data_IF_147794117134
#
_entry.id   IF_147794117134
#
_cell.length_a   1.000
_cell.length_b   1.000
_cell.length_c   1.000
_cell.angle_alpha   90.00
_cell.angle_beta   90.00
_cell.angle_gamma   90.00
#
_symmetry.space_group_name_H-M   'P 1'
#
loop_
_entity.id
_entity.type
_entity.pdbx_description
1 polymer ?
#
# COMPACT_ATOMS: atom_id res chain seq x y z
N UNK A 1 42.60 -30.35 38.15
CA UNK A 1 43.10 -28.75 38.64
C UNK A 1 42.25 -27.77 37.58
N UNK A 2 41.09 -27.67 37.57
CA UNK A 2 40.36 -26.14 38.57
C UNK A 2 40.92 -25.19 38.12
N UNK A 3 40.65 -24.31 37.32
CA UNK A 3 38.88 -23.72 37.05
C UNK A 3 39.10 -22.81 35.81
N UNK A 4 37.44 -22.64 35.39
CA UNK A 4 37.02 -21.32 35.15
C UNK A 4 37.05 -20.77 33.81
N UNK A 5 36.41 -20.75 32.74
CA UNK A 5 35.41 -19.63 32.25
C UNK A 5 35.50 -18.53 31.31
N UNK A 6 34.65 -18.40 30.14
CA UNK A 6 34.60 -17.61 29.21
C UNK A 6 35.41 -16.72 28.64
N UNK A 7 35.54 -16.65 27.50
CA UNK A 7 34.37 -16.68 26.09
C UNK A 7 34.32 -15.18 25.26
N UNK A 8 35.29 -15.33 24.47
CA UNK A 8 34.58 -14.49 23.22
C UNK A 8 35.89 -14.45 22.21
N UNK A 9 35.19 -15.16 21.01
CA UNK A 9 36.27 -14.58 19.68
C UNK A 9 35.64 -15.30 18.41
N UNK A 10 34.96 -15.25 17.61
CA UNK A 10 34.64 -15.77 15.83
C UNK A 10 36.11 -16.42 15.57
N UNK A 11 35.86 -16.64 14.41
CA UNK A 11 35.08 -17.12 13.67
C UNK A 11 35.02 -18.39 12.45
N UNK A 12 34.47 -18.34 11.52
CA UNK A 12 34.26 -19.43 10.14
C UNK A 12 35.10 -20.74 10.38
N UNK A 13 34.69 -21.68 9.77
CA UNK A 13 35.16 -22.45 9.27
C UNK A 13 34.18 -23.43 8.12
N UNK A 14 34.77 -23.43 6.67
CA UNK A 14 34.01 -23.62 5.52
C UNK A 14 34.15 -25.14 5.34
N UNK A 15 32.87 -25.60 4.83
CA UNK A 15 33.05 -26.95 4.42
C UNK A 15 32.38 -27.40 3.24
N UNK A 16 33.15 -27.03 1.85
CA UNK A 16 32.74 -27.82 0.73
C UNK A 16 32.58 -29.51 0.57
N UNK A 17 30.99 -29.74 0.08
CA UNK A 17 31.14 -31.41 -0.15
C UNK A 17 30.85 -31.29 -1.16
N UNK A 18 31.28 -31.71 -2.01
CA UNK A 18 31.10 -32.23 -4.02
C UNK A 18 29.86 -33.06 -4.01
N UNK A 19 29.39 -32.70 -5.47
CA UNK A 19 28.07 -33.83 -5.36
C UNK A 19 28.85 -35.17 -6.10
N UNK A 20 28.64 -36.42 -5.67
CA UNK A 20 28.67 -37.80 -6.43
C UNK A 20 28.05 -38.73 -5.12
N UNK A 21 27.45 -39.76 -5.60
CA UNK A 21 26.98 -40.52 -5.08
C UNK A 21 26.51 -40.71 -3.55
N UNK A 22 25.02 -41.09 -3.29
CA UNK A 22 25.15 -42.27 -3.04
C UNK A 22 22.76 -42.39 -2.41
N UNK A 23 22.06 -43.16 -2.77
CA UNK A 23 21.40 -43.69 -2.32
C UNK A 23 20.62 -44.29 -1.14
N UNK A 24 19.49 -44.14 -0.88
CA UNK A 24 18.65 -44.78 0.48
C UNK A 24 19.23 -44.83 1.77
N UNK A 25 19.17 -43.79 2.55
CA UNK A 25 19.29 -43.74 4.21
C UNK A 25 17.71 -43.76 4.59
N UNK A 26 17.39 -44.11 4.96
CA UNK A 26 16.29 -44.18 6.02
C UNK A 26 16.42 -43.15 7.37
N UNK A 27 15.41 -42.05 8.02
CA UNK A 27 15.46 -41.95 9.13
C UNK A 27 14.22 -41.96 9.82
N UNK A 28 14.75 -42.53 11.39
CA UNK A 28 13.71 -42.41 12.58
C UNK A 28 13.25 -41.51 12.50
N UNK A 29 12.47 -41.62 13.96
CA UNK A 29 11.22 -41.16 14.55
C UNK A 29 11.71 -39.40 15.59
N UNK A 30 10.98 -38.58 15.26
CA UNK A 30 10.91 -37.52 16.50
C UNK A 30 11.67 -37.02 17.54
N UNK A 31 12.13 -36.20 17.70
CA UNK A 31 12.08 -34.93 18.64
C UNK A 31 12.56 -33.65 18.47
N UNK A 32 11.82 -32.53 18.65
CA UNK A 32 11.74 -31.17 19.45
C UNK A 32 12.15 -29.99 18.36
N UNK A 33 11.73 -29.78 17.59
CA UNK A 33 11.78 -28.80 17.20
C UNK A 33 10.50 -27.62 17.33
N UNK A 34 10.02 -27.10 18.24
CA UNK A 34 8.66 -26.40 18.38
C UNK A 34 8.54 -25.01 17.58
N UNK A 35 8.46 -24.81 16.62
CA UNK A 35 9.14 -23.30 15.68
C UNK A 35 7.36 -22.86 14.82
N UNK A 36 7.11 -22.31 15.10
CA UNK A 36 6.10 -21.18 14.65
C UNK A 36 5.58 -21.17 13.18
N UNK A 37 5.33 -22.44 12.59
CA UNK A 37 5.23 -22.75 11.42
C UNK A 37 3.45 -23.05 11.01
N UNK A 38 2.62 -22.39 11.76
CA UNK A 38 1.38 -23.15 11.86
C UNK A 38 0.39 -22.74 11.09
N UNK A 39 0.46 -21.43 10.32
CA UNK A 39 -0.63 -20.55 9.76
C UNK A 39 -0.21 -20.11 8.37
N UNK A 40 0.81 -19.54 7.51
CA UNK A 40 0.99 -19.75 6.90
C UNK A 40 1.36 -20.78 5.30
N UNK A 41 1.43 -21.95 6.02
CA UNK A 41 1.70 -23.48 5.24
C UNK A 41 0.14 -23.53 4.35
N UNK A 42 -0.96 -23.60 5.05
CA UNK A 42 -1.83 -24.25 5.12
C UNK A 42 -2.85 -23.53 3.99
N UNK A 43 -2.62 -22.27 3.51
CA UNK A 43 -2.92 -21.36 2.56
C UNK A 43 -2.50 -21.49 1.55
N UNK A 44 -1.16 -22.05 1.69
CA UNK A 44 -0.48 -22.61 0.32
C UNK A 44 -1.09 -23.97 0.00
N UNK A 45 -1.15 -24.45 0.93
CA UNK A 45 -1.41 -26.24 0.09
C UNK A 45 -2.79 -26.12 0.13
N UNK A 46 -3.88 -25.38 0.01
CA UNK A 46 -4.75 -25.27 -0.75
C UNK A 46 -5.04 -24.47 -2.58
N UNK A 47 -4.00 -23.96 -2.51
CA UNK A 47 -3.06 -23.31 -3.69
C UNK A 47 -2.30 -24.38 -4.59
N UNK A 48 -1.76 -25.15 -4.17
CA UNK A 48 -1.01 -26.43 -4.59
C UNK A 48 -1.42 -27.45 -5.47
N UNK A 49 -2.92 -27.62 -4.80
CA UNK A 49 -3.55 -28.91 -5.23
C UNK A 49 -4.49 -28.16 -6.06
N UNK A 50 -4.04 -27.83 -7.49
CA UNK A 50 -4.49 -28.23 -8.50
C UNK A 50 -3.89 -27.70 -10.01
N UNK A 51 -2.64 -28.35 -9.78
CA UNK A 51 -2.01 -28.24 -11.04
C UNK A 51 -2.38 -29.07 -12.60
N UNK A 52 -2.96 -28.66 -13.02
CA UNK A 52 -3.47 -29.28 -15.04
C UNK A 52 -3.54 -27.83 -15.47
N UNK A 53 -2.55 -27.18 -16.27
CA UNK A 53 -2.24 -25.81 -16.48
C UNK A 53 -3.57 -26.24 -17.90
N UNK A 54 -4.15 -25.01 -17.59
CA UNK A 54 -5.14 -23.89 -18.63
C UNK A 54 -4.80 -22.94 -19.05
N UNK A 55 -5.08 -22.47 -20.32
CA UNK A 55 -4.04 -21.27 -21.31
C UNK A 55 -4.56 -20.13 -20.42
N UNK A 56 -3.70 -19.52 -20.60
CA UNK A 56 -3.85 -18.03 -20.18
C UNK A 56 -4.69 -16.61 -20.33
N UNK A 57 -5.85 -17.14 -20.78
CA UNK A 57 -6.53 -16.33 -21.24
C UNK A 57 -8.19 -16.83 -20.34
N UNK A 58 -7.96 -18.13 -19.19
CA UNK A 58 -9.06 -18.33 -18.76
C UNK A 58 -9.47 -18.05 -17.40
N UNK A 59 -8.27 -17.36 -16.39
CA UNK A 59 -8.75 -16.67 -15.45
C UNK A 59 -9.90 -16.25 -14.89
N UNK A 60 -10.53 -15.48 -15.95
CA UNK A 60 -11.74 -14.53 -15.42
C UNK A 60 -12.90 -15.50 -15.54
N UNK A 61 -13.61 -16.22 -14.81
CA UNK A 61 -14.78 -16.55 -14.51
C UNK A 61 -14.73 -17.72 -13.74
N UNK A 62 -14.84 -17.76 -12.23
CA UNK A 62 -15.62 -18.30 -11.09
C UNK A 62 -15.80 -17.55 -10.28
N UNK A 63 -16.90 -16.73 -10.13
CA UNK A 63 -17.49 -16.42 -9.17
C UNK A 63 -19.16 -17.15 -8.94
N UNK A 64 -18.43 -17.75 -7.47
CA UNK A 64 -19.58 -18.81 -6.68
C UNK A 64 -20.64 -17.93 -6.08
N UNK A 65 -22.02 -17.69 -6.17
CA UNK A 65 -22.71 -16.85 -5.75
C UNK A 65 -23.16 -17.53 -4.47
N UNK A 66 -22.75 -16.88 -3.73
CA UNK A 66 -23.59 -16.85 -2.42
C UNK A 66 -22.57 -15.66 -0.75
N UNK A 67 -23.73 -14.79 -1.03
CA UNK A 67 -23.46 -13.81 0.01
C UNK A 67 -22.17 -12.62 0.33
N UNK A 68 -21.64 -12.32 -0.89
CA UNK A 68 -20.43 -11.84 -0.64
C UNK A 68 -20.84 -10.19 -0.01
N UNK A 69 -21.71 -9.73 0.94
CA UNK A 69 -21.86 -8.89 1.78
C UNK A 69 -21.19 -9.09 3.35
N UNK A 70 -21.15 -10.26 3.75
CA UNK A 70 -20.47 -10.47 4.90
C UNK A 70 -19.10 -10.17 5.42
N UNK A 71 -18.51 -10.02 4.70
CA UNK A 71 -16.73 -9.66 4.39
C UNK A 71 -16.28 -8.44 4.20
N UNK A 72 -15.96 -7.32 5.13
CA UNK A 72 -15.82 -5.83 4.50
C UNK A 72 -14.40 -5.64 4.43
N UNK A 73 -13.62 -4.91 3.19
CA UNK A 73 -12.49 -4.81 3.31
C UNK A 73 -12.52 -3.61 3.21
N UNK A 74 -11.47 -2.85 4.49
CA UNK A 74 -11.68 -0.99 4.20
C UNK A 74 -9.86 -0.45 4.77
N UNK A 75 -9.33 -0.25 3.45
CA UNK A 75 -8.19 0.69 3.71
C UNK A 75 -7.98 2.19 3.46
N UNK A 76 -7.14 1.98 4.40
CA UNK A 76 -7.59 3.81 5.78
C UNK A 76 -6.62 4.26 5.06
N UNK A 77 -6.57 4.97 3.60
CA UNK A 77 -5.61 5.88 3.41
C UNK A 77 -5.37 7.02 3.68
N UNK A 78 -4.20 8.05 3.56
CA UNK A 78 -4.11 9.45 4.05
C UNK A 78 -4.96 10.05 3.30
N UNK A 79 -5.42 10.10 1.99
CA UNK A 79 -6.05 10.54 1.38
C UNK A 79 -7.97 10.64 0.70
N UNK A 80 -7.96 9.07 0.44
CA UNK A 80 -8.76 8.81 0.52
C UNK A 80 -8.68 7.28 1.02
N UNK A 81 -9.91 6.91 1.95
CA UNK A 81 -10.35 5.62 2.48
C UNK A 81 -11.34 5.14 0.78
N UNK A 82 -10.83 3.54 0.51
CA UNK A 82 -11.47 2.73 -0.13
C UNK A 82 -12.24 1.74 0.96
N UNK A 83 -13.19 1.83 0.46
CA UNK A 83 -13.76 0.20 1.44
C UNK A 83 -15.20 -0.66 0.33
N UNK A 84 -15.23 -1.54 0.73
CA UNK A 84 -16.48 -2.17 -0.60
C UNK A 84 -16.15 -4.00 0.04
N UNK A 85 -16.33 -5.05 -0.47
CA UNK A 85 -16.66 -6.20 0.09
C UNK A 85 -15.56 -7.48 -0.73
N UNK A 86 -15.56 -8.06 0.10
CA UNK A 86 -14.62 -9.38 -0.23
C UNK A 86 -15.18 -10.10 -1.69
N UNK A 87 -13.89 -10.68 -2.56
CA UNK A 87 -14.05 -11.04 -3.75
C UNK A 87 -14.54 -9.70 -5.08
N UNK A 88 -14.71 -8.52 -4.71
CA UNK A 88 -14.64 -7.63 -5.67
C UNK A 88 -14.04 -6.83 -6.64
N UNK A 89 -13.66 -6.66 -7.55
CA UNK A 89 -12.86 -6.25 -7.99
C UNK A 89 -12.35 -4.92 -8.12
N UNK A 90 -13.14 -4.07 -7.84
CA UNK A 90 -13.43 -2.66 -7.24
C UNK A 90 -14.15 -2.59 -5.92
N UNK A 91 -13.25 -0.90 -5.05
CA UNK A 91 -13.65 -0.76 -4.00
C UNK A 91 -15.46 -0.42 -4.30
N UNK A 92 -16.36 -0.92 -3.58
CA UNK A 92 -17.74 -0.11 -3.97
C UNK A 92 -17.72 1.18 -3.81
N UNK A 93 -16.90 1.88 -2.19
CA UNK A 93 -16.80 3.30 -2.16
C UNK A 93 -15.00 3.53 -2.14
N UNK A 94 -15.13 4.76 -2.66
CA UNK A 94 -13.48 5.42 -2.67
C UNK A 94 -14.14 7.35 -2.24
N UNK A 95 -14.32 7.29 -1.13
CA UNK A 95 -14.36 9.12 -0.85
C UNK A 95 -12.84 9.63 -0.11
N UNK A 96 -13.12 11.14 -0.22
CA UNK A 96 -11.98 11.59 0.92
C UNK A 96 -12.04 11.39 2.35
N UNK A 97 -10.62 10.98 2.55
CA UNK A 97 -10.65 11.16 4.18
C UNK A 97 -10.72 12.60 4.78
N UNK A 98 -11.73 13.27 4.52
CA UNK A 98 -12.06 14.45 5.22
C UNK A 98 -12.99 14.95 5.82
N UNK A 99 -13.08 15.32 7.23
CA UNK A 99 -13.85 15.99 7.91
C UNK A 99 -14.06 17.37 8.25
N UNK A 100 -15.50 17.85 8.13
CA UNK A 100 -15.72 19.33 7.95
C UNK A 100 -16.65 19.41 8.99
N UNK A 101 -16.52 20.68 10.03
CA UNK A 101 -17.12 21.23 11.18
C UNK A 101 -17.78 22.53 11.02
N UNK A 102 -19.12 22.62 11.12
CA UNK A 102 -19.55 23.89 10.91
C UNK A 102 -18.67 25.28 11.78
N UNK A 103 -18.07 26.18 10.77
CA UNK A 103 -17.68 27.46 11.27
C UNK A 103 -18.73 28.23 11.84
N UNK A 104 -18.91 28.33 13.44
CA UNK A 104 -19.69 29.09 14.02
C UNK A 104 -19.92 30.11 14.18
N UNK A 105 -19.41 30.95 13.22
CA UNK A 105 -19.67 32.10 12.46
C UNK A 105 -20.66 32.40 11.17
N UNK A 106 -21.96 31.64 11.41
CA UNK A 106 -22.91 32.44 10.21
C UNK A 106 -24.26 32.62 11.79
N UNK A 107 -24.59 33.56 12.48
CA UNK A 107 -25.83 34.18 12.97
C UNK A 107 -26.37 34.46 11.75
N UNK A 108 -27.97 33.42 12.28
CA UNK A 108 -28.84 33.19 11.17
C UNK A 108 -29.24 33.60 9.74
N UNK A 109 -29.41 32.65 9.03
CA UNK A 109 -29.75 33.57 7.77
C UNK A 109 -30.93 32.52 7.57
N UNK A 110 -31.98 31.91 7.38
CA UNK A 110 -33.14 31.86 5.98
C UNK A 110 -33.06 30.84 5.49
N UNK A 111 -32.53 28.87 6.14
CA UNK A 111 -32.76 28.06 5.26
C UNK A 111 -32.89 26.88 6.04
N UNK A 112 -34.41 26.54 6.51
CA UNK A 112 -34.54 25.17 6.82
C UNK A 112 -33.62 24.10 6.24
N UNK A 113 -32.43 23.94 6.24
CA UNK A 113 -31.46 22.68 6.23
C UNK A 113 -30.84 23.09 7.65
N UNK A 114 -31.32 21.65 7.94
CA UNK A 114 -30.81 20.85 9.34
C UNK A 114 -29.32 20.27 8.87
N UNK A 115 -28.38 21.62 8.64
CA UNK A 115 -26.85 21.10 8.68
C UNK A 115 -26.36 20.07 9.97
N UNK A 116 -26.03 19.12 9.35
CA UNK A 116 -25.09 17.75 10.33
C UNK A 116 -24.35 18.56 11.03
N UNK A 117 -24.53 18.66 12.39
CA UNK A 117 -23.21 19.18 12.99
C UNK A 117 -21.22 18.33 12.41
N UNK A 118 -21.24 17.54 12.23
CA UNK A 118 -20.18 16.68 11.14
C UNK A 118 -20.85 16.35 9.67
N UNK A 119 -19.80 16.80 8.61
CA UNK A 119 -19.52 16.49 7.20
C UNK A 119 -18.53 15.51 7.03
N UNK A 120 -18.64 14.88 6.06
CA UNK A 120 -17.24 13.91 5.69
C UNK A 120 -17.76 13.40 4.26
N UNK A 121 -16.03 13.25 3.72
CA UNK A 121 -16.07 12.73 2.39
C UNK A 121 -16.23 13.96 1.15
N UNK A 122 -17.02 13.49 0.25
CA UNK A 122 -17.16 14.60 -1.10
C UNK A 122 -17.95 15.78 -0.60
N UNK A 123 -18.79 15.41 0.56
CA UNK A 123 -19.67 16.85 1.14
C UNK A 123 -19.06 17.65 1.86
N UNK A 124 -17.44 17.21 2.13
CA UNK A 124 -16.49 18.22 2.53
C UNK A 124 -16.12 18.90 1.64
N UNK A 125 -16.22 18.69 0.62
CA UNK A 125 -15.58 19.32 -0.34
C UNK A 125 -16.63 20.82 -1.20
N UNK A 126 -17.50 20.14 -1.47
CA UNK A 126 -18.93 21.28 -1.78
C UNK A 126 -19.18 22.19 -1.05
N UNK A 127 -19.36 21.82 0.54
CA UNK A 127 -19.48 23.21 1.58
C UNK A 127 -18.19 23.31 2.64
N UNK A 128 -16.76 23.30 1.64
CA UNK A 128 -15.80 23.88 2.06
C UNK A 128 -15.75 24.96 2.47
N UNK A 129 -16.44 26.09 2.09
CA UNK A 129 -15.86 27.35 2.26
C UNK A 129 -16.70 27.76 3.44
N UNK A 130 -17.48 26.79 4.39
CA UNK A 130 -18.70 26.62 5.62
C UNK A 130 -18.00 25.88 6.66
N UNK A 131 -16.64 24.94 6.53
CA UNK A 131 -16.32 24.08 7.37
C UNK A 131 -15.14 24.10 7.21
N UNK A 132 -14.73 24.19 8.50
CA UNK A 132 -13.72 23.80 9.48
C UNK A 132 -13.03 22.18 9.10
N UNK A 133 -12.49 22.38 8.13
CA UNK A 133 -11.45 20.87 8.01
C UNK A 133 -10.61 20.52 8.77
N UNK A 134 -10.62 19.04 8.97
CA UNK A 134 -9.58 17.89 9.35
C UNK A 134 -9.45 16.85 8.77
N UNK A 135 -7.98 16.01 9.22
CA UNK A 135 -7.81 15.29 8.42
C UNK A 135 -7.14 14.26 9.20
N UNK A 136 -8.15 13.47 9.98
CA UNK A 136 -7.48 12.21 10.76
C UNK A 136 -6.47 11.45 10.61
N UNK A 137 -5.83 11.20 9.52
CA UNK A 137 -4.68 10.65 9.17
C UNK A 137 -3.96 11.37 8.72
N UNK A 138 -2.80 11.50 9.27
CA UNK A 138 -1.70 12.11 8.54
C UNK A 138 -0.81 11.19 8.38
N UNK A 139 -0.01 11.15 7.02
CA UNK A 139 1.56 10.18 6.82
C UNK A 139 1.07 8.41 7.28
N UNK A 140 -0.29 8.05 6.73
CA UNK A 140 -0.85 6.83 6.57
C UNK A 140 -1.70 6.28 8.37
N UNK A 141 -0.92 7.50 9.80
CA UNK A 141 -0.75 6.53 10.48
C UNK A 141 -2.40 8.07 11.28
N UNK A 142 -3.20 7.09 12.20
CA UNK A 142 -4.09 8.13 12.60
C UNK A 142 -3.40 8.51 13.51
N UNK A 143 -3.79 9.75 13.58
CA UNK A 143 -3.49 11.37 14.66
C UNK A 143 -4.66 11.38 15.47
N UNK A 144 -5.80 11.03 15.29
CA UNK A 144 -7.56 12.18 15.76
C UNK A 144 -7.99 10.80 15.57
N UNK A 145 -8.47 9.97 16.96
CA UNK A 145 -9.42 9.16 16.65
C UNK A 145 -10.86 9.16 16.55
N UNK A 146 -11.34 10.39 17.23
CA UNK A 146 -12.77 11.28 17.34
C UNK A 146 -13.10 11.42 15.95
N UNK A 147 -12.56 12.07 15.04
CA UNK A 147 -12.73 12.26 13.99
C UNK A 147 -12.61 10.94 13.08
N UNK A 148 -11.31 9.83 13.21
CA UNK A 148 -11.75 8.43 12.34
C UNK A 148 -12.88 7.90 12.83
N UNK A 149 -13.41 8.04 13.96
CA UNK A 149 -14.34 7.53 14.25
C UNK A 149 -15.71 7.68 13.52
N UNK A 150 -15.91 9.33 13.29
CA UNK A 150 -16.76 9.61 12.25
C UNK A 150 -16.68 9.62 10.40
N UNK A 151 -15.09 9.16 9.94
CA UNK A 151 -14.85 8.62 8.79
C UNK A 151 -15.64 6.97 8.91
N UNK A 152 -14.95 6.34 9.76
CA UNK A 152 -15.56 4.45 9.78
C UNK A 152 -17.17 4.75 9.73
N UNK A 153 -17.86 6.04 10.65
CA UNK A 153 -19.26 5.39 10.73
C UNK A 153 -20.01 5.98 8.99
N UNK A 154 -18.74 6.51 8.59
CA UNK A 154 -19.87 7.13 7.20
C UNK A 154 -19.37 5.85 6.40
N UNK A 155 -18.43 5.59 6.48
CA UNK A 155 -18.13 4.30 5.81
C UNK A 155 -18.85 3.23 5.56
N UNK A 156 -19.53 2.97 7.31
CA UNK A 156 -19.95 1.62 7.07
C UNK A 156 -21.60 2.02 7.12
N UNK A 157 -22.00 2.54 7.49
CA UNK A 157 -23.32 2.96 7.76
C UNK A 157 -23.85 3.77 6.29
N UNK A 158 -23.23 4.95 5.83
CA UNK A 158 -23.77 5.86 4.48
C UNK A 158 -23.33 5.14 3.13
N UNK A 159 -21.99 4.17 3.52
CA UNK A 159 -21.45 4.21 2.12
C UNK A 159 -21.84 2.83 1.70
N UNK A 160 -21.70 2.19 2.83
CA UNK A 160 -21.44 0.37 2.54
C UNK A 160 -22.77 -0.47 2.59
N UNK A 161 -23.79 0.63 3.70
CA UNK A 161 -25.43 0.49 4.48
C UNK A 161 -25.10 -1.01 5.00
N UNK A 162 -24.52 -1.20 5.86
CA UNK A 162 -23.91 -2.45 5.84
C UNK A 162 -24.34 -2.19 7.75
N UNK A 163 -24.64 -3.32 8.59
CA UNK A 163 -24.70 -3.81 10.17
C UNK A 163 -23.20 -4.48 10.61
N UNK A 164 -22.78 -3.68 10.78
CA UNK A 164 -21.30 -4.35 11.27
C UNK A 164 -21.06 -5.42 12.02
N UNK A 165 -21.80 -5.59 13.11
CA UNK A 165 -22.73 -6.93 13.58
C UNK A 165 -22.84 -7.67 13.43
N UNK A 166 -22.93 -8.29 11.80
CA UNK A 166 -23.40 -9.57 10.98
C UNK A 166 -22.26 -9.67 10.09
N UNK A 167 -21.34 -8.74 10.30
CA UNK A 167 -19.81 -8.75 8.97
C UNK A 167 -18.61 -9.21 10.07
N UNK A 168 -17.82 -9.35 9.36
CA UNK A 168 -16.48 -9.29 9.46
C UNK A 168 -15.66 -8.36 8.88
N UNK A 169 -14.61 -7.79 9.15
CA UNK A 169 -13.92 -6.68 8.39
C UNK A 169 -12.33 -6.96 8.39
N UNK A 170 -11.35 -6.60 7.02
CA UNK A 170 -10.15 -6.88 7.13
C UNK A 170 -9.61 -5.50 6.84
N UNK A 171 -9.01 -4.85 7.98
CA UNK A 171 -8.56 -3.63 7.75
C UNK A 171 -6.77 -3.31 6.62
N UNK A 172 -6.38 -2.62 6.23
CA UNK A 172 -5.50 -2.30 6.13
C UNK A 172 -4.26 -1.45 7.05
N UNK A 173 -2.88 -2.24 7.17
CA UNK A 173 -2.23 -1.01 8.07
C UNK A 173 -1.15 -1.01 7.26
N UNK A 174 -0.79 0.91 7.51
CA UNK A 174 0.55 1.12 6.72
C UNK A 174 1.83 0.18 7.49
N UNK A 175 2.98 0.77 6.68
CA UNK A 175 4.44 0.09 7.27
C UNK A 175 4.41 0.90 8.17
N UNK A 176 5.32 -0.08 9.60
CA UNK A 176 5.89 1.33 10.68
C UNK A 176 4.44 1.58 11.77
N UNK A 177 3.54 1.39 11.43
CA UNK A 177 2.13 1.66 12.16
C UNK A 177 2.40 1.06 13.55
N UNK A 178 2.38 2.27 14.61
CA UNK A 178 2.55 1.98 16.38
C UNK A 178 1.79 0.89 16.81
N UNK A 179 2.08 0.01 17.52
CA UNK A 179 1.66 -1.69 17.81
C UNK A 179 0.19 -0.59 18.82
N UNK A 180 0.70 0.36 19.72
CA UNK A 180 -0.88 1.09 20.55
C UNK A 180 -1.82 1.37 19.25
N UNK A 181 -1.93 1.86 18.10
CA UNK A 181 -2.74 1.91 17.06
C UNK A 181 -3.52 1.38 16.49
N UNK A 182 -2.72 -0.12 16.11
CA UNK A 182 -3.62 -1.40 16.34
C UNK A 182 -4.36 -1.74 17.19
N UNK A 183 -3.81 -1.63 18.42
CA UNK A 183 -4.59 -2.42 19.18
C UNK A 183 -5.93 -1.37 19.68
N UNK A 184 -5.82 0.23 19.37
CA UNK A 184 -6.85 0.94 19.24
C UNK A 184 -7.91 1.04 17.88
N UNK A 185 -7.81 0.52 16.97
CA UNK A 185 -8.12 -0.20 15.77
C UNK A 185 -9.29 -1.39 16.19
N UNK A 186 -8.51 -2.03 16.69
CA UNK A 186 -9.13 -3.61 16.71
C UNK A 186 -9.85 -3.81 17.97
N UNK A 187 -9.68 -2.83 19.49
CA UNK A 187 -10.92 -2.43 19.98
C UNK A 187 -11.98 -1.84 19.42
N UNK A 188 -11.81 -0.44 18.94
CA UNK A 188 -12.69 0.24 18.16
C UNK A 188 -13.77 -0.70 17.37
N UNK A 189 -13.38 -1.67 16.62
CA UNK A 189 -13.64 -2.60 15.58
C UNK A 189 -14.77 -3.43 16.40
N UNK A 190 -14.42 -4.03 18.10
CA UNK A 190 -15.05 -4.99 18.80
C UNK A 190 -15.78 -4.13 19.56
N UNK A 191 -15.59 -3.22 20.02
CA UNK A 191 -16.13 -2.44 21.32
C UNK A 191 -17.31 -1.53 20.54
N UNK A 192 -16.79 -0.49 19.91
CA UNK A 192 -18.09 0.47 19.43
C UNK A 192 -18.87 -0.22 17.83
N UNK A 193 -18.17 -1.04 17.16
CA UNK A 193 -18.52 -1.70 15.86
C UNK A 193 -19.21 -2.88 15.96
N UNK A 194 -19.12 -3.80 16.94
CA UNK A 194 -19.26 -5.33 17.45
C UNK A 194 -19.04 -6.11 16.38
N UNK A 195 -18.07 -5.66 15.33
CA UNK A 195 -17.82 -6.74 14.37
C UNK A 195 -17.56 -8.29 15.34
N UNK A 196 -17.87 -9.42 13.82
CA UNK A 196 -17.95 -10.75 14.65
C UNK A 196 -16.94 -10.97 13.94
N UNK A 197 -16.18 -10.70 13.21
CA UNK A 197 -14.24 -10.90 13.20
C UNK A 197 -13.43 -9.37 12.71
N UNK A 198 -12.15 -9.71 13.35
CA UNK A 198 -11.64 -8.67 12.59
C UNK A 198 -10.22 -9.23 12.09
N UNK A 199 -9.03 -8.68 11.25
CA UNK A 199 -8.00 -8.92 10.05
C UNK A 199 -6.97 -7.47 10.01
N UNK A 200 -6.02 -7.45 10.39
CA UNK A 200 -5.68 -6.06 10.16
C UNK A 200 -4.41 -6.57 9.29
N UNK A 201 -4.23 -6.10 7.91
CA UNK A 201 -3.36 -6.96 7.12
C UNK A 201 -2.29 -5.31 6.99
N UNK A 202 -0.69 -5.94 6.51
CA UNK A 202 0.19 -4.52 5.77
C UNK A 202 -0.22 -4.40 4.58
N UNK A 203 -0.28 -3.17 4.19
CA UNK A 203 -0.56 -2.72 2.38
C UNK A 203 0.14 -3.26 1.73
N UNK A 204 1.67 -3.28 1.68
CA UNK A 204 3.22 -3.69 1.07
C UNK A 204 2.81 -5.31 0.41
N UNK A 205 1.95 -6.47 1.83
CA UNK A 205 2.14 -7.04 1.05
C UNK A 205 0.60 -7.68 0.99
N UNK A 206 -0.36 -7.42 0.85
CA UNK A 206 -1.70 -7.00 0.20
C UNK A 206 -1.47 -6.85 -1.68
N UNK A 207 -0.45 -5.85 -1.51
CA UNK A 207 0.06 -5.79 -2.88
C UNK A 207 0.49 -7.15 -3.86
N UNK A 208 1.58 -7.42 -2.80
CA UNK A 208 2.49 -8.52 -3.45
C UNK A 208 0.89 -9.74 -3.60
N UNK A 209 0.60 -9.86 -2.85
CA UNK A 209 -0.84 -11.31 -2.34
C UNK A 209 -1.32 -10.72 -4.03
N UNK A 210 -2.18 -9.49 -4.42
CA UNK A 210 -2.91 -9.25 -5.61
C UNK A 210 -2.10 -9.88 -6.51
N UNK A 211 -0.84 -9.56 -6.73
CA UNK A 211 -0.34 -10.34 -8.14
C UNK A 211 0.30 -11.68 -7.82
N UNK A 212 -0.54 -12.33 -7.38
CA UNK A 212 0.31 -14.42 -6.64
C UNK A 212 1.75 -14.15 -6.45
N UNK A 213 2.30 -12.66 -5.69
CA UNK A 213 3.95 -12.66 -5.33
C UNK A 213 3.77 -13.07 -3.72
N UNK A 214 4.99 -14.18 -3.16
CA UNK A 214 5.14 -14.34 -1.95
C UNK A 214 6.66 -13.10 -1.57
N UNK A 215 7.57 -12.96 -2.45
CA UNK A 215 8.54 -12.13 -2.51
C UNK A 215 7.98 -11.17 -3.04
N UNK A 216 9.08 -10.03 -3.41
CA UNK A 216 8.69 -8.61 -3.63
C UNK A 216 9.35 -7.74 -3.29
N UNK A 217 9.61 -6.49 -4.13
CA UNK A 217 9.70 -4.82 -3.78
C UNK A 217 8.49 -4.08 -3.95
N UNK A 218 8.04 -3.48 -3.30
CA UNK A 218 6.77 -2.96 -3.60
C UNK A 218 7.40 -1.08 -3.33
N UNK A 219 6.46 -0.73 -4.24
CA UNK A 219 6.56 1.21 -4.32
C UNK A 219 5.36 1.56 -3.95
N UNK A 220 4.57 2.15 -2.93
CA UNK A 220 3.17 2.58 -2.85
C UNK A 220 3.75 3.89 -2.40
N UNK A 221 3.12 4.16 -3.40
CA UNK A 221 3.03 6.04 -3.65
C UNK A 221 1.92 6.58 -3.84
N UNK A 222 0.87 6.96 -2.40
CA UNK A 222 -0.10 7.56 -2.15
C UNK A 222 -0.29 8.83 -2.16
N UNK A 223 -1.49 9.27 -1.10
CA UNK A 223 -1.32 10.77 -1.20
C UNK A 223 -0.62 11.74 -0.50
N UNK A 224 -0.30 11.34 0.82
CA UNK A 224 0.49 11.80 1.50
C UNK A 224 2.15 11.00 1.71
N UNK A 225 2.23 10.03 1.28
CA UNK A 225 3.59 9.02 1.95
C UNK A 225 3.90 8.07 0.54
N UNK A 226 5.05 8.37 0.13
CA UNK A 226 5.69 7.50 -0.53
C UNK A 226 6.25 6.24 0.09
N UNK A 227 5.96 4.54 0.28
CA UNK A 227 6.88 3.99 0.82
C UNK A 227 7.74 2.86 -0.09
N UNK A 228 8.27 2.53 0.08
CA UNK A 228 9.39 1.36 -0.44
C UNK A 228 9.52 0.50 0.52
N UNK A 229 8.94 -0.52 0.37
CA UNK A 229 9.01 -1.77 1.49
C UNK A 229 10.20 -1.95 1.78
N UNK A 230 10.79 -1.14 2.79
CA UNK A 230 11.92 -1.28 3.89
C UNK A 230 12.40 -0.03 4.43
N UNK A 231 12.30 1.25 3.72
CA UNK A 231 12.14 2.80 3.94
C UNK A 231 10.97 3.39 3.99
N UNK A 232 11.44 4.85 4.37
CA UNK A 232 10.59 5.89 4.74
C UNK A 232 10.30 7.33 4.03
N UNK A 233 9.83 7.97 2.83
CA UNK A 233 9.70 9.31 3.03
C UNK A 233 8.36 10.03 3.29
N UNK A 234 7.87 11.24 3.88
CA UNK A 234 6.69 11.56 3.71
C UNK A 234 6.79 12.89 3.06
N UNK A 235 5.11 13.39 2.75
CA UNK A 235 5.07 14.92 1.83
C UNK A 235 4.14 15.65 2.56
N UNK A 236 4.07 16.85 3.50
CA UNK A 236 3.33 17.62 3.83
C UNK A 236 2.83 18.71 2.47
N UNK A 237 1.48 19.07 3.36
CA UNK A 237 -0.03 19.68 2.49
C UNK A 237 -0.61 21.25 3.14
N UNK A 238 -0.59 21.94 2.57
CA UNK A 238 -1.54 22.68 2.76
C UNK A 238 -2.50 23.46 1.33
N UNK A 239 -3.89 23.88 1.59
CA UNK A 239 -5.13 23.75 1.15
C UNK A 239 -4.69 24.98 -0.41
N UNK A 240 -5.01 24.95 -1.96
CA UNK A 240 -5.87 24.80 -2.47
C UNK A 240 -6.21 23.97 -4.32
N UNK A 241 -6.81 22.56 -3.35
CA UNK A 241 -5.99 21.42 -4.10
C UNK A 241 -6.68 20.89 -5.25
N UNK A 242 -8.25 21.18 -5.13
CA UNK A 242 -8.83 20.10 -6.06
C UNK A 242 -8.38 20.18 -7.69
N UNK A 243 -8.64 21.28 -8.16
CA UNK A 243 -8.64 22.27 -8.86
C UNK A 243 -6.95 21.43 -9.82
N UNK A 244 -5.99 21.68 -8.88
CA UNK A 244 -4.63 21.35 -9.55
C UNK A 244 -4.33 19.72 -8.92
N UNK A 245 -5.19 19.16 -8.24
CA UNK A 245 -5.21 17.80 -8.29
C UNK A 245 -5.36 17.09 -9.36
N UNK A 246 -6.30 17.50 -9.86
CA UNK A 246 -7.48 17.07 -11.50
C UNK A 246 -6.37 17.22 -12.56
N UNK A 247 -5.25 18.91 -12.56
CA UNK A 247 -5.07 18.77 -13.38
C UNK A 247 -3.78 17.89 -13.62
N UNK A 248 -3.42 17.50 -12.54
CA UNK A 248 -1.93 16.99 -12.36
C UNK A 248 -2.19 15.80 -12.85
N UNK A 249 -3.35 14.99 -12.10
CA UNK A 249 -3.52 13.25 -12.63
C UNK A 249 -4.07 13.28 -14.15
N UNK A 250 -4.20 14.49 -14.85
CA UNK A 250 -5.08 14.53 -16.23
C UNK A 250 -4.00 14.89 -17.32
N UNK A 251 -2.57 16.01 -16.70
CA UNK A 251 -1.92 16.26 -17.59
C UNK A 251 -0.53 15.87 -17.36
N UNK A 252 -0.12 15.78 -15.91
CA UNK A 252 1.19 15.54 -15.71
C UNK A 252 1.66 14.11 -15.99
N UNK A 253 3.09 13.69 -16.28
CA UNK A 253 3.45 12.89 -16.46
C UNK A 253 4.97 13.01 -16.32
N UNK A 254 6.18 11.91 -16.41
CA UNK A 254 7.22 11.68 -15.64
C UNK A 254 8.07 11.36 -17.07
N UNK A 255 9.42 12.52 -17.25
CA UNK A 255 9.86 12.43 -18.42
C UNK A 255 10.97 11.27 -18.46
N UNK A 256 10.99 11.05 -19.44
CA UNK A 256 12.32 9.79 -19.51
C UNK A 256 13.50 10.68 -19.28
N UNK A 257 14.09 11.23 -20.06
CA UNK A 257 14.98 12.25 -19.72
C UNK A 257 14.67 13.65 -19.74
N UNK A 258 14.94 14.08 -18.49
CA UNK A 258 14.43 15.38 -17.63
C UNK A 258 15.48 16.69 -18.65
N UNK A 259 16.75 16.42 -18.73
CA UNK A 259 17.32 17.41 -19.37
C UNK A 259 16.83 17.25 -20.98
N UNK A 260 16.48 16.78 -21.64
CA UNK A 260 16.03 16.85 -22.67
C UNK A 260 14.64 17.54 -22.78
N UNK A 261 13.86 16.45 -21.94
CA UNK A 261 12.54 17.78 -22.26
C UNK A 261 12.69 19.17 -21.83
N UNK A 262 13.12 19.48 -20.97
CA UNK A 262 13.29 20.55 -20.50
C UNK A 262 13.98 21.31 -21.50
N UNK A 263 14.61 21.20 -22.48
CA UNK A 263 15.06 21.60 -23.73
C UNK A 263 13.82 22.13 -24.55
N UNK A 264 13.15 20.84 -24.81
CA UNK A 264 12.05 20.52 -25.77
C UNK A 264 11.06 21.62 -25.49
N UNK A 265 10.73 21.83 -23.93
CA UNK A 265 9.45 22.67 -23.30
C UNK A 265 10.03 24.40 -23.52
N UNK A 266 11.33 24.56 -23.87
CA UNK A 266 12.24 26.04 -24.15
C UNK A 266 12.19 26.20 -25.44
N UNK A 267 11.95 25.23 -26.50
CA UNK A 267 12.63 25.31 -27.52
C UNK A 267 11.02 25.17 -28.43
N UNK A 268 10.08 24.75 -28.09
CA UNK A 268 8.90 24.18 -28.60
C UNK A 268 7.30 24.87 -27.73
N UNK A 269 6.64 25.31 -28.69
CA UNK A 269 5.17 24.76 -27.48
C UNK A 269 4.31 23.48 -27.39
N UNK A 270 5.31 22.02 -28.08
CA UNK A 270 4.39 20.76 -28.16
C UNK A 270 3.76 20.21 -26.80
N UNK A 271 4.89 20.68 -25.92
CA UNK A 271 4.11 20.27 -24.56
C UNK A 271 3.40 20.89 -23.88
N UNK A 272 2.97 22.32 -24.18
CA UNK A 272 1.75 22.43 -24.15
C UNK A 272 0.34 22.01 -24.26
N UNK A 273 -0.72 21.81 -23.24
CA UNK A 273 -1.89 21.37 -22.81
C UNK A 273 -2.81 22.36 -22.58
N UNK A 274 -4.18 22.32 -23.01
CA UNK A 274 -5.21 23.90 -22.52
C UNK A 274 -5.83 22.53 -21.54
N UNK A 275 -6.16 23.53 -20.61
CA UNK A 275 -7.29 22.52 -19.52
C UNK A 275 -8.22 23.83 -19.47
N UNK A 276 -9.53 23.13 -19.30
CA UNK A 276 -10.72 24.29 -18.79
C UNK A 276 -10.86 24.08 -17.34
N UNK A 277 -11.38 24.73 -16.57
CA UNK A 277 -11.28 25.27 -15.31
C UNK A 277 -12.38 25.10 -15.02
N UNK A 278 -13.42 24.88 -13.72
CA UNK A 278 -14.63 24.74 -13.81
C UNK A 278 -15.58 25.44 -14.07
N UNK A 279 -15.16 27.05 -13.28
CA UNK A 279 -15.56 28.64 -14.05
C UNK A 279 -15.81 28.42 -16.16
N UNK A 280 -15.01 27.95 -16.36
CA UNK A 280 -15.22 28.01 -17.91
C UNK A 280 -13.90 28.09 -18.49
N UNK A 281 -13.20 28.66 -17.65
CA UNK A 281 -11.59 29.63 -18.13
C UNK A 281 -10.57 28.62 -18.73
N UNK A 282 -9.99 28.82 -19.84
CA UNK A 282 -8.85 28.01 -20.40
C UNK A 282 -7.82 28.58 -19.76
N UNK A 283 -6.57 27.42 -19.13
CA UNK A 283 -5.48 27.82 -18.55
C UNK A 283 -4.53 26.73 -19.75
N UNK A 284 -3.44 27.18 -19.94
CA UNK A 284 -2.16 26.88 -20.60
C UNK A 284 -0.95 25.90 -19.82
N UNK A 285 -0.78 24.68 -19.59
CA UNK A 285 -0.28 24.22 -18.86
C UNK A 285 0.78 23.63 -19.78
N UNK A 286 2.26 23.81 -19.50
CA UNK A 286 3.33 23.52 -20.12
C UNK A 286 4.15 22.79 -19.44
N UNK A 287 5.61 23.41 -18.89
CA UNK A 287 6.47 22.09 -18.74
C UNK A 287 6.53 22.08 -17.32
N UNK A 288 5.89 22.49 -16.33
CA UNK A 288 5.51 21.95 -15.50
C UNK A 288 4.65 20.63 -15.33
N UNK A 289 3.96 20.31 -16.24
CA UNK A 289 3.63 18.81 -16.19
C UNK A 289 4.49 17.78 -16.25
N UNK A 290 5.57 17.93 -16.37
CA UNK A 290 6.83 16.76 -16.04
C UNK A 290 7.95 17.57 -15.04
N UNK A 291 7.90 18.67 -14.52
CA UNK A 291 8.79 19.46 -13.68
C UNK A 291 7.78 18.99 -12.10
N UNK A 292 6.24 18.39 -12.03
CA UNK A 292 5.79 18.45 -10.94
C UNK A 292 6.17 17.69 -10.36
N UNK A 293 5.91 15.93 -11.19
CA UNK A 293 6.32 14.66 -10.76
C UNK A 293 7.85 14.54 -10.48
N UNK A 294 8.83 15.51 -10.70
CA UNK A 294 10.33 15.26 -10.91
C UNK A 294 10.61 15.34 -9.13
N UNK A 295 9.30 15.72 -8.40
CA UNK A 295 9.71 16.00 -7.31
C UNK A 295 10.10 14.36 -6.79
N UNK A 296 9.56 13.89 -7.18
CA UNK A 296 9.72 11.73 -7.00
C UNK A 296 10.95 11.62 -6.73
N UNK A 297 12.08 11.96 -7.74
CA UNK A 297 13.68 11.85 -8.40
C UNK A 297 14.14 12.71 -7.42
N UNK A 298 14.14 13.89 -7.48
CA UNK A 298 14.96 15.29 -6.96
C UNK A 298 13.79 16.02 -5.70
N UNK A 299 13.82 15.25 -4.68
CA UNK A 299 13.10 15.89 -3.29
C UNK A 299 13.70 17.53 -3.16
N UNK A 300 14.92 17.27 -3.69
CA UNK A 300 15.52 18.73 -3.45
C UNK A 300 14.45 19.96 -4.05
N UNK A 301 13.79 20.20 -4.88
CA UNK A 301 12.84 20.47 -5.51
C UNK A 301 11.96 21.38 -5.01
N UNK A 302 11.56 20.62 -3.92
CA UNK A 302 10.30 21.04 -2.86
C UNK A 302 10.88 21.36 -1.67
N UNK A 303 12.32 21.69 -1.35
CA UNK A 303 12.83 21.74 -0.29
C UNK A 303 12.89 20.31 1.10
N UNK A 304 12.58 19.36 0.53
CA UNK A 304 12.71 18.30 0.96
C UNK A 304 14.10 17.09 1.18
N UNK A 305 14.27 17.28 2.33
CA UNK A 305 16.32 16.92 2.06
C UNK A 305 15.93 15.29 1.67
N UNK A 306 16.55 14.49 0.87
CA UNK A 306 15.91 13.35 0.53
C UNK A 306 16.65 12.39 -0.80
N UNK A 307 16.59 11.04 -0.45
CA UNK A 307 16.72 10.08 -1.76
C UNK A 307 15.67 10.28 -2.55
N UNK A 308 15.74 10.19 -3.94
CA UNK A 308 14.86 10.28 -4.92
C UNK A 308 14.32 8.91 -4.90
N UNK A 309 13.06 8.56 -5.05
CA UNK A 309 12.70 7.43 -5.38
C UNK A 309 13.04 6.31 -6.30
N UNK A 310 13.99 6.23 -7.41
CA UNK A 310 15.19 5.60 -7.54
C UNK A 310 16.36 4.69 -6.40
N UNK A 311 16.23 6.12 -6.23
CA UNK A 311 17.28 5.87 -4.82
C UNK A 311 17.49 4.81 -4.11
N UNK A 312 15.94 5.57 -3.19
CA UNK A 312 15.42 4.67 -2.12
C UNK A 312 15.43 3.41 -2.77
N UNK A 313 14.63 2.86 -3.86
CA UNK A 313 14.55 1.33 -4.49
C UNK A 313 15.97 0.77 -4.36
N UNK A 314 17.03 1.61 -5.24
CA UNK A 314 18.70 1.05 -5.63
C UNK A 314 19.12 0.57 -3.71
N UNK A 315 18.99 1.55 -3.08
CA UNK A 315 19.28 1.50 -1.36
C UNK A 315 18.54 0.55 -0.90
N UNK A 316 17.40 0.38 -0.81
CA UNK A 316 16.63 -0.79 -0.02
C UNK A 316 16.91 -2.33 -0.60
N UNK A 317 17.29 -2.57 -1.99
CA UNK A 317 17.78 -3.67 -2.55
C UNK A 317 19.44 -3.69 -2.28
N UNK A 318 20.19 -3.03 -2.15
CA UNK A 318 21.65 -3.19 -1.42
C UNK A 318 21.67 -3.15 -0.12
N UNK A 319 20.56 -2.65 1.08
CA UNK A 319 20.65 -2.93 2.46
C UNK A 319 20.17 -4.80 2.57
N UNK A 320 19.55 -5.22 1.50
CA UNK A 320 18.88 -6.75 1.75
C UNK A 320 20.43 -7.67 1.86
N UNK A 321 20.07 -9.00 2.07
CA UNK A 321 20.89 -10.21 1.89
C UNK A 321 21.10 -10.39 0.24
N UNK A 322 22.37 -10.36 0.29
CA UNK A 322 23.11 -10.21 -1.14
C UNK A 322 21.72 -11.81 -2.06
N UNK A 323 22.05 -12.45 -1.17
CA UNK A 323 21.44 -13.80 -2.12
C UNK A 323 19.99 -13.44 -2.43
N UNK A 324 19.07 -12.67 -1.67
CA UNK A 324 17.38 -11.89 -2.14
C UNK A 324 17.69 -10.83 -3.17
N UNK A 325 18.84 -10.09 -3.23
CA UNK A 325 18.91 -8.95 -4.24
C UNK A 325 18.32 -9.05 -6.14
N UNK A 326 18.85 -9.98 -6.59
CA UNK A 326 18.82 -10.71 -7.65
C UNK A 326 17.53 -11.05 -7.70
N UNK A 327 16.97 -11.53 -6.97
CA UNK A 327 15.36 -11.57 -6.70
C UNK A 327 14.44 -10.37 -6.52
N UNK A 328 14.55 -9.66 -5.66
CA UNK A 328 14.14 -7.99 -5.55
C UNK A 328 14.04 -7.37 -6.79
N UNK A 329 15.32 -7.36 -7.79
CA UNK A 329 15.33 -6.58 -8.91
C UNK A 329 13.97 -6.96 -9.96
N UNK A 330 13.99 -8.58 -9.82
CA UNK A 330 13.08 -9.20 -10.97
C UNK A 330 11.67 -8.98 -10.51
N UNK A 331 11.01 -8.60 -9.32
CA UNK A 331 9.97 -8.26 -8.57
C UNK A 331 10.08 -7.28 -8.30
N UNK A 332 10.17 -6.08 -9.02
CA UNK A 332 9.58 -4.68 -8.41
C UNK A 332 8.15 -4.22 -8.85
N UNK A 333 7.39 -4.22 -7.80
CA UNK A 333 5.90 -3.44 -8.02
C UNK A 333 5.48 -2.27 -7.87
N UNK A 334 4.72 -1.65 -8.78
CA UNK A 334 4.05 -0.27 -8.20
C UNK A 334 2.71 -0.75 -7.89
N UNK A 335 2.82 0.19 -6.78
CA UNK A 335 1.51 0.39 -6.25
C UNK A 335 0.32 1.93 -5.95
N UNK A 336 -0.52 2.31 -5.59
CA UNK A 336 -0.74 3.79 -5.19
C UNK A 336 -0.99 4.61 -6.33
N UNK A 337 -1.98 5.71 -6.23
CA UNK A 337 -1.96 6.80 -7.15
C UNK A 337 -1.28 7.36 -7.80
N UNK A 338 -0.29 8.02 -6.98
CA UNK A 338 1.36 8.72 -7.76
C UNK A 338 1.72 7.67 -8.23
N UNK A 339 2.11 6.58 -8.30
CA UNK A 339 2.44 5.55 -9.68
C UNK A 339 1.73 5.46 -10.81
N UNK A 340 0.30 6.44 -10.97
CA UNK A 340 -0.51 6.24 -12.58
C UNK A 340 0.36 7.21 -13.27
N UNK A 341 1.40 8.18 -12.95
CA UNK A 341 2.00 8.83 -14.07
C UNK A 341 2.80 8.06 -14.82
N UNK A 342 2.26 8.52 -16.58
CA UNK A 342 2.76 8.28 -17.58
C UNK A 342 4.28 8.51 -17.61
N UNK A 343 5.27 7.07 -17.76
CA UNK A 343 6.46 7.29 -18.34
C UNK A 343 7.03 6.96 -16.82
N UNK A 344 6.41 6.64 -15.62
CA UNK A 344 7.57 6.50 -14.75
C UNK A 344 7.82 4.58 -14.24
N UNK A 345 7.43 3.78 -14.87
CA UNK A 345 7.66 2.64 -14.85
C UNK A 345 9.38 3.08 -15.86
N UNK A 346 9.24 3.80 -17.06
CA UNK A 346 10.16 3.40 -17.58
C UNK A 346 11.50 4.43 -17.13
N UNK A 347 11.11 5.68 -16.51
CA UNK A 347 12.29 6.25 -15.80
C UNK A 347 12.94 5.23 -14.56
N UNK A 348 11.77 5.06 -13.88
CA UNK A 348 12.28 4.13 -12.29
C UNK A 348 13.54 3.51 -13.02
N UNK A 349 12.96 2.35 -14.65
CA UNK A 349 13.76 1.14 -14.74
C UNK A 349 14.64 1.36 -15.01
N UNK A 350 15.06 3.14 -16.03
CA UNK A 350 16.57 3.44 -16.32
C UNK A 350 17.46 3.99 -15.23
N UNK A 351 16.93 4.57 -14.00
CA UNK A 351 17.74 5.28 -13.15
C UNK A 351 17.74 3.99 -12.38
N UNK A 352 17.24 2.83 -11.99
CA UNK A 352 17.91 1.73 -10.95
C UNK A 352 19.04 1.06 -11.87
N UNK A 353 18.88 1.01 -13.91
CA UNK A 353 20.19 0.49 -14.16
C UNK A 353 21.57 1.23 -14.05
N UNK A 354 20.80 3.01 -14.38
CA UNK A 354 22.04 3.50 -13.79
C UNK A 354 23.21 3.26 -12.82
N UNK A 355 21.94 3.13 -11.72
CA UNK A 355 22.96 3.26 -10.58
C UNK A 355 23.69 1.87 -9.92
N UNK A 356 22.76 0.60 -10.89
CA UNK A 356 23.67 -0.54 -10.56
C UNK A 356 25.03 -0.68 -11.83
N UNK A 357 24.92 -0.02 -12.90
CA UNK A 357 25.55 0.21 -13.57
C UNK A 357 27.24 0.81 -12.64
N UNK A 358 26.91 2.49 -11.73
CA UNK A 358 27.80 3.04 -11.30
C UNK A 358 28.22 2.23 -9.85
N UNK A 359 27.36 1.91 -9.41
CA UNK A 359 27.46 1.47 -7.73
C UNK A 359 28.09 0.06 -7.96
N UNK A 360 27.24 -0.87 -8.42
CA UNK A 360 27.28 -2.81 -8.71
C UNK A 360 28.58 -3.00 -9.88
N UNK A 361 28.33 -2.68 -11.03
CA UNK A 361 29.21 -2.55 -12.11
C UNK A 361 30.49 -1.71 -12.28
N UNK A 362 30.54 -0.93 -11.65
CA UNK A 362 31.91 0.09 -11.85
C UNK A 362 32.25 0.44 -12.99
N UNK A 363 30.44 1.05 -13.79
CA UNK A 363 31.07 1.05 -15.48
C UNK A 363 30.98 -0.22 -16.22
N UNK A 364 30.76 -1.32 -15.90
CA UNK A 364 31.10 -2.57 -16.83
C UNK A 364 29.60 -2.88 -17.38
N UNK A 365 29.66 -1.93 -18.52
CA UNK A 365 28.14 -2.26 -19.43
C UNK A 365 27.95 -3.60 -19.77
N UNK A 366 28.53 -4.67 -19.78
CA UNK A 366 28.65 -6.02 -20.96
C UNK A 366 28.08 -6.96 -19.47
N UNK A 367 28.42 -6.18 -17.84
CA UNK A 367 27.56 -7.15 -16.99
C UNK A 367 25.99 -6.66 -16.55
N UNK A 368 25.47 -5.10 -16.88
CA UNK A 368 23.79 -5.07 -17.54
C UNK A 368 23.24 -5.83 -17.77
N UNK A 369 23.92 -6.48 -18.79
CA UNK A 369 22.93 -7.36 -19.94
C UNK A 369 22.79 -8.78 -18.63
N UNK A 370 23.08 -9.19 -17.94
CA UNK A 370 23.21 -10.16 -17.06
C UNK A 370 22.03 -10.11 -16.22
N UNK A 371 21.69 -8.78 -15.83
CA UNK A 371 20.43 -7.87 -14.63
C UNK A 371 19.54 -8.53 -15.40
N UNK A 372 18.18 -9.01 -14.85
CA UNK A 372 17.11 -9.24 -15.14
C UNK A 372 16.40 -8.29 -14.53
N UNK A 373 16.27 -6.87 -14.86
CA UNK A 373 15.50 -5.79 -14.08
C UNK A 373 14.01 -5.82 -14.55
N UNK A 374 12.90 -5.94 -13.56
CA UNK A 374 11.04 -5.91 -13.96
C UNK A 374 10.64 -4.97 -13.40
N UNK A 375 10.17 -4.26 -13.55
CA UNK A 375 9.20 -3.47 -12.71
C UNK A 375 8.00 -3.99 -13.52
N UNK A 376 6.86 -4.33 -12.23
CA UNK A 376 5.65 -4.55 -12.76
C UNK A 376 4.80 -3.54 -12.46
N UNK A 377 3.67 -3.03 -13.62
CA UNK A 377 2.74 -1.80 -13.44
C UNK A 377 1.90 -2.31 -13.77
N UNK A 378 1.07 -2.72 -12.79
CA UNK A 378 -0.34 -3.14 -12.86
C UNK A 378 -1.38 -2.43 -13.63
N UNK A 379 -2.10 -2.30 -14.19
CA UNK A 379 -3.17 -1.30 -14.99
C UNK A 379 -4.45 -0.99 -13.99
N UNK A 380 -4.32 -2.06 -12.64
CA UNK A 380 -5.09 -1.35 -11.56
C UNK A 380 -4.35 -1.20 -10.49
N UNK A 381 -3.25 -0.59 -10.75
CA UNK A 381 -2.36 -0.31 -9.07
C UNK A 381 -2.70 0.53 -8.55
N UNK A 382 -3.24 1.84 -9.16
CA UNK A 382 -4.27 2.73 -7.92
C UNK A 382 -5.24 2.37 -6.85
N UNK A 383 -5.68 0.81 -7.17
CA UNK A 383 -6.35 0.04 -5.54
C UNK A 383 -5.87 -1.23 -4.99
N UNK A 384 -4.43 -1.34 -5.46
CA UNK A 384 -3.83 -2.48 -5.41
C UNK A 384 -4.06 -3.17 -4.03
N UNK A 385 -3.71 -2.69 -3.01
CA UNK A 385 -4.02 -2.82 -1.83
C UNK A 385 -5.32 -3.26 -1.37
N UNK A 386 -6.40 -2.16 -1.57
CA UNK A 386 -7.80 -2.99 -1.71
C UNK A 386 -7.77 -4.33 -2.57
N UNK A 387 -7.25 -4.28 -3.82
CA UNK A 387 -7.60 -5.19 -4.54
C UNK A 387 -7.60 -6.89 -3.69
N UNK A 388 -5.82 -6.64 -2.96
CA UNK A 388 -5.15 -7.67 -2.28
C UNK A 388 -6.11 -8.02 -1.37
N UNK A 389 -6.48 -6.68 -0.28
CA UNK A 389 -7.60 -7.44 0.50
C UNK A 389 -8.62 -7.93 0.39
N UNK A 390 -9.16 -7.60 -0.65
CA UNK A 390 -10.95 -8.18 -1.07
C UNK A 390 -10.41 -9.97 -1.79
N UNK A 391 -9.22 -9.80 -2.05
CA UNK A 391 -9.10 -11.41 -2.55
C UNK A 391 -8.86 -12.29 -1.58
N UNK A 392 -7.83 -11.51 -0.26
CA UNK A 392 -7.36 -12.60 0.40
C UNK A 392 -8.50 -12.66 1.80
N UNK A 393 -9.31 -11.60 1.94
CA UNK A 393 -10.54 -11.83 2.40
C UNK A 393 -11.52 -12.83 1.64
N UNK A 394 -11.83 -12.58 0.77
CA UNK A 394 -12.79 -13.70 -0.40
C UNK A 394 -12.01 -15.36 -0.33
N UNK A 395 -10.63 -15.59 -0.17
CA UNK A 395 -10.44 -16.98 0.32
C UNK A 395 -10.18 -17.51 1.43
N UNK A 396 -10.20 -16.45 2.17
CA UNK A 396 -10.53 -16.77 3.51
C UNK A 396 -11.66 -16.50 4.67
N UNK A 397 -12.71 -15.83 3.92
CA UNK A 397 -14.25 -15.96 4.39
C UNK A 397 -14.41 -17.02 5.62
N UNK A 398 -14.16 -18.29 4.93
CA UNK A 398 -14.75 -19.44 5.91
C UNK A 398 -13.43 -20.50 6.78
N UNK A 399 -12.83 -19.70 6.68
CA UNK A 399 -11.50 -20.05 7.30
C UNK A 399 -11.09 -19.28 8.84
N UNK A 400 -11.76 -19.78 10.15
CA UNK A 400 -12.39 -19.32 11.23
C UNK A 400 -10.71 -18.93 12.34
N UNK A 401 -9.29 -19.41 11.72
CA UNK A 401 -8.21 -19.42 12.20
C UNK A 401 -7.50 -17.99 11.92
N UNK A 402 -8.00 -17.83 10.66
CA UNK A 402 -7.66 -16.49 9.86
C UNK A 402 -8.28 -15.40 10.95
N UNK A 403 -9.36 -15.10 11.13
CA UNK A 403 -9.87 -13.98 11.71
C UNK A 403 -9.55 -13.95 13.19
N UNK A 404 -9.73 -12.72 13.65
CA UNK A 404 -9.91 -12.86 15.08
C UNK A 404 -11.18 -12.40 15.27
N UNK A 405 -11.65 -13.76 16.11
CA UNK A 405 -13.40 -13.30 16.35
C UNK A 405 -13.43 -13.03 17.92
N UNK A 406 -14.48 -12.50 17.70
CA UNK A 406 -14.65 -11.30 19.23
C UNK A 406 -14.83 -12.11 20.41
N UNK A 407 -15.05 -14.09 20.14
CA UNK A 407 -14.99 -14.52 21.46
C UNK A 407 -13.47 -14.42 21.64
N UNK A 408 -12.62 -14.78 20.74
CA UNK A 408 -10.87 -14.53 21.25
C UNK A 408 -10.56 -13.70 21.78
N UNK A 409 -11.24 -12.20 21.40
CA UNK A 409 -11.19 -10.93 21.91
C UNK A 409 -11.61 -10.67 23.46
N UNK A 410 -12.57 -11.00 23.46
CA UNK A 410 -13.33 -11.34 24.65
C UNK A 410 -12.48 -12.06 25.90
N UNK A 411 -11.78 -13.43 25.56
CA UNK A 411 -11.27 -14.10 26.20
C UNK A 411 -9.29 -13.53 26.18
N UNK A 412 -8.94 -13.33 25.24
CA UNK A 412 -7.60 -12.82 25.43
C UNK A 412 -7.21 -11.20 25.68
N UNK A 413 -7.83 -10.39 25.22
CA UNK A 413 -8.14 -9.23 25.21
C UNK A 413 -7.40 -8.77 23.79
N UNK A 414 -6.54 -7.33 24.02
CA UNK A 414 -5.33 -7.25 22.95
C UNK A 414 -4.85 -8.20 22.48
N UNK A 415 -4.28 -9.07 23.17
CA UNK A 415 -2.69 -10.20 22.96
C UNK A 415 -3.44 -11.17 21.64
N UNK A 416 -4.95 -11.00 21.15
CA UNK A 416 -5.29 -11.82 20.10
C UNK A 416 -4.43 -11.50 18.76
N UNK A 417 -4.34 -9.96 19.10
CA UNK A 417 -3.29 -8.84 17.82
C UNK A 417 -2.05 -10.10 17.30
N UNK A 418 -1.75 -10.89 18.31
CA UNK A 418 -0.54 -11.70 18.43
C UNK A 418 -0.67 -12.62 16.64
N UNK A 419 -1.44 -13.00 16.85
CA UNK A 419 -2.33 -13.52 15.19
C UNK A 419 -2.23 -12.45 13.96
N UNK A 420 -1.74 -11.69 14.26
CA UNK A 420 -1.74 -10.80 13.09
C UNK A 420 -0.45 -10.36 12.58
N UNK A 421 0.61 -11.25 13.37
CA UNK A 421 2.13 -11.22 12.90
C UNK A 421 2.95 -9.97 13.77
N UNK A 422 3.91 -9.78 13.66
CA UNK A 422 5.15 -8.73 14.10
C UNK A 422 4.39 -7.53 13.59
N UNK A 423 4.82 -6.13 14.69
CA UNK A 423 4.21 -5.23 14.02
C UNK A 423 5.36 -4.85 13.24
#
# INVERSE_FOLDING_TARGET
MILTHRGVNSPLDVMFVNRRNVSHIAYPARSKLRMTRGICAKALDLLSLKAKKPKQSTFYFLVFSMDNRSVVVCDNGTGYVKCGFAGENFPTSVFPCVIGRPMLRYEESLMEQELKDIVVGEACADLRHQLDISYPVTNGIVQNWDDMYHVWDHAFYNELKINPSECKILLTDPPLNPSKNREQMVETMFEKYNFSGVFIQIQAVLTLYAQGLLTGLVIDSGDGVTHVAHSRYAMNRTADFETVREIKEKLCYISYDYKREYQLGLETTILVKNYTLPDGRVIKVGTERFQAPEALFTPDLIDVEGDGMADMVFRCIQEMDIDNRMMLYQHIVLSGGSTMYPGLPSRLEREILDRYLDAVLKGNKDGLKKLRLRIEDPPRRKHMVYLGGAVLAGIMKDAPEFWINKEDYLEEGISCLSKCGPA
#
